data_IF_865681624699
#
_entry.id   IF_865681624699
#
_cell.length_a   1.000
_cell.length_b   1.000
_cell.length_c   1.000
_cell.angle_alpha   90.00
_cell.angle_beta   90.00
_cell.angle_gamma   90.00
#
_symmetry.space_group_name_H-M   'P 1'
#
loop_
_entity.id
_entity.type
_entity.pdbx_description
1 polymer ?
#
# COMPACT_ATOMS: atom_id res chain seq x y z
N UNK A 1 3.45 23.62 29.13
CA UNK A 1 3.28 23.28 27.41
C UNK A 1 3.81 22.12 27.41
N UNK A 2 2.79 20.59 27.33
CA UNK A 2 3.26 19.26 26.74
C UNK A 2 4.05 18.69 25.67
N UNK A 3 5.62 19.14 25.52
CA UNK A 3 6.35 18.82 24.75
C UNK A 3 5.86 17.43 23.69
N UNK A 4 4.92 17.45 23.13
CA UNK A 4 4.73 16.04 22.35
C UNK A 4 5.65 16.16 21.53
N UNK A 5 6.75 14.94 22.45
CA UNK A 5 7.76 14.38 21.57
C UNK A 5 7.16 13.13 20.59
N UNK A 6 6.62 13.50 19.36
CA UNK A 6 5.93 12.32 18.91
C UNK A 6 6.99 11.78 18.01
N UNK A 7 7.55 10.74 19.23
CA UNK A 7 8.52 9.65 18.76
C UNK A 7 8.38 8.82 17.53
N UNK A 8 7.26 9.04 17.32
CA UNK A 8 7.66 7.87 15.56
C UNK A 8 9.00 7.75 15.19
N UNK A 9 9.44 6.45 14.77
CA UNK A 9 10.68 5.91 14.22
C UNK A 9 10.34 6.72 12.79
N UNK A 10 11.57 6.59 11.77
CA UNK A 10 11.53 6.83 10.57
C UNK A 10 10.65 5.75 9.91
N UNK A 11 10.89 4.33 9.63
CA UNK A 11 9.84 3.40 9.13
C UNK A 11 8.77 4.12 9.03
N UNK A 12 8.14 3.87 10.51
CA UNK A 12 6.42 4.00 10.92
C UNK A 12 6.07 5.51 10.54
N UNK A 13 6.74 6.57 10.23
CA UNK A 13 6.46 7.69 9.82
C UNK A 13 6.14 7.61 7.99
N UNK A 14 7.13 7.16 7.01
CA UNK A 14 7.03 6.65 5.80
C UNK A 14 6.25 5.78 5.40
N UNK A 15 5.44 4.68 6.42
CA UNK A 15 4.41 3.62 6.23
C UNK A 15 2.85 4.52 6.37
N UNK A 16 3.08 5.52 7.30
CA UNK A 16 1.70 6.23 7.23
C UNK A 16 1.74 7.27 6.71
N UNK A 17 2.95 8.14 6.24
CA UNK A 17 2.95 9.02 4.82
C UNK A 17 2.43 8.46 3.46
N UNK A 18 2.82 6.95 3.82
CA UNK A 18 2.86 6.20 2.25
C UNK A 18 0.81 5.93 1.94
N UNK A 19 0.76 5.81 3.13
CA UNK A 19 -0.86 4.97 3.60
C UNK A 19 -1.35 6.33 3.44
N UNK A 20 -1.14 7.55 3.81
CA UNK A 20 -2.18 8.06 3.94
C UNK A 20 -2.10 8.89 2.31
N UNK A 21 -1.02 8.88 1.81
CA UNK A 21 -1.51 9.15 -0.03
C UNK A 21 -1.99 8.10 -1.01
N UNK A 22 -1.66 7.20 -0.49
CA UNK A 22 -2.51 5.76 -0.99
C UNK A 22 -4.02 6.15 -0.68
N UNK A 23 -4.68 6.37 0.30
CA UNK A 23 -5.63 6.61 0.75
C UNK A 23 -6.17 7.86 -0.04
N UNK A 24 -5.60 8.45 0.18
CA UNK A 24 -6.06 10.27 -0.36
C UNK A 24 -6.56 10.00 -2.16
N UNK A 25 -5.43 8.93 -3.12
CA UNK A 25 -6.12 8.53 -4.33
C UNK A 25 -7.15 7.79 -3.90
N UNK A 26 -7.37 6.63 -3.28
CA UNK A 26 -8.22 5.54 -3.69
C UNK A 26 -9.70 6.82 -3.20
N UNK A 27 -9.57 7.34 -2.04
CA UNK A 27 -10.79 8.24 -1.62
C UNK A 27 -11.43 9.00 -2.25
N UNK A 28 -10.82 9.45 -3.62
CA UNK A 28 -11.38 10.71 -4.78
C UNK A 28 -11.89 9.39 -5.65
N UNK A 29 -11.79 8.38 -5.66
CA UNK A 29 -12.92 7.12 -6.64
C UNK A 29 -13.65 6.59 -5.57
N UNK A 30 -13.92 6.47 -4.42
CA UNK A 30 -14.64 5.82 -3.90
C UNK A 30 -16.16 5.94 -3.90
N UNK A 31 -16.84 7.26 -3.67
CA UNK A 31 -18.03 7.89 -3.87
C UNK A 31 -18.36 8.16 -5.00
N UNK A 32 -17.11 8.14 -6.32
CA UNK A 32 -18.11 8.50 -8.07
C UNK A 32 -17.83 7.00 -8.75
N UNK A 33 -17.36 5.35 -7.98
CA UNK A 33 -17.02 5.16 -8.82
C UNK A 33 -18.34 4.12 -9.35
N UNK A 34 -19.09 3.91 -8.64
CA UNK A 34 -20.36 3.38 -8.97
C UNK A 34 -21.59 3.97 -9.88
N UNK A 35 -20.97 5.37 -9.87
CA UNK A 35 -21.92 6.42 -11.36
C UNK A 35 -20.83 6.34 -12.16
N UNK A 36 -19.43 6.40 -12.34
CA UNK A 36 -18.82 6.16 -13.36
C UNK A 36 -19.40 4.95 -14.30
N UNK A 37 -19.72 3.48 -13.59
CA UNK A 37 -19.70 2.15 -14.09
C UNK A 37 -20.93 2.50 -15.28
N UNK A 38 -22.22 3.13 -14.22
CA UNK A 38 -23.71 2.53 -14.33
C UNK A 38 -23.56 3.95 -15.50
N UNK A 39 -23.15 5.42 -15.73
CA UNK A 39 -23.22 6.37 -16.81
C UNK A 39 -21.95 6.20 -17.98
N UNK A 40 -21.28 4.97 -17.82
CA UNK A 40 -19.93 5.42 -18.66
C UNK A 40 -19.67 4.20 -19.10
N UNK A 41 -20.21 2.92 -18.48
CA UNK A 41 -19.68 1.54 -19.13
C UNK A 41 -20.71 0.90 -19.62
N UNK A 42 -21.23 0.32 -20.83
CA UNK A 42 -22.39 -0.50 -21.42
C UNK A 42 -22.80 -2.04 -20.42
N UNK A 43 -23.70 -1.99 -20.17
CA UNK A 43 -24.19 -2.96 -19.40
C UNK A 43 -23.82 -2.43 -17.73
N UNK A 44 -23.55 -1.42 -17.13
CA UNK A 44 -23.79 -0.85 -15.98
C UNK A 44 -24.83 -0.95 -15.22
N UNK A 45 -24.82 -1.37 -13.98
CA UNK A 45 -26.13 -1.04 -13.16
C UNK A 45 -25.88 -1.22 -12.00
N UNK A 46 -26.59 -0.93 -10.39
CA UNK A 46 -26.57 -1.49 -9.23
C UNK A 46 -25.43 -3.05 -9.44
N UNK A 47 -26.24 -4.27 -9.81
CA UNK A 47 -25.98 -5.17 -9.41
C UNK A 47 -24.58 -5.43 -9.79
N UNK A 48 -23.89 -4.97 -11.04
CA UNK A 48 -23.26 -4.85 -11.54
C UNK A 48 -21.71 -4.41 -10.77
N UNK A 49 -22.28 -3.27 -10.40
CA UNK A 49 -20.82 -2.36 -8.88
C UNK A 49 -20.88 -3.29 -7.92
N UNK A 50 -22.07 -4.07 -7.41
CA UNK A 50 -21.46 -4.69 -6.02
C UNK A 50 -20.76 -5.89 -6.84
N UNK A 51 -21.22 -6.47 -7.76
CA UNK A 51 -19.98 -7.36 -8.25
C UNK A 51 -18.98 -7.50 -8.42
N UNK A 52 -18.61 -6.43 -8.99
CA UNK A 52 -17.29 -5.66 -9.60
C UNK A 52 -16.17 -5.50 -8.02
N UNK A 53 -17.17 -5.27 -6.94
CA UNK A 53 -16.65 -4.81 -5.50
C UNK A 53 -16.45 -5.63 -5.40
N UNK A 54 -16.88 -7.02 -5.05
CA UNK A 54 -16.89 -8.19 -4.78
C UNK A 54 -15.90 -8.89 -5.00
N UNK A 55 -15.62 -8.93 -6.61
CA UNK A 55 -14.31 -9.56 -7.39
C UNK A 55 -13.14 -8.87 -6.68
N UNK A 56 -12.82 -7.96 -6.82
CA UNK A 56 -12.22 -7.65 -5.75
C UNK A 56 -11.18 -7.48 -4.27
N UNK A 57 -12.73 -8.10 -3.64
CA UNK A 57 -12.70 -8.24 -2.25
C UNK A 57 -12.43 -10.46 -2.29
N UNK A 58 -13.12 -10.81 -2.67
CA UNK A 58 -13.15 -12.38 -2.84
C UNK A 58 -11.11 -12.46 -3.67
N UNK A 59 -11.38 -12.26 -4.83
CA UNK A 59 -9.52 -12.29 -5.10
C UNK A 59 -8.91 -12.12 -4.28
N UNK A 60 -8.59 -10.91 -3.46
CA UNK A 60 -7.64 -10.35 -2.28
C UNK A 60 -7.93 -11.60 -1.29
N UNK A 61 -9.10 -11.65 -0.69
CA UNK A 61 -9.14 -12.56 0.50
C UNK A 61 -9.05 -13.68 0.25
N UNK A 62 -9.20 -14.71 -0.84
CA UNK A 62 -8.61 -16.15 -1.22
C UNK A 62 -7.06 -15.90 -0.95
N UNK A 63 -6.51 -15.27 -2.25
CA UNK A 63 -5.16 -15.18 -2.19
C UNK A 63 -4.61 -14.84 -0.68
N UNK A 64 -4.65 -13.55 0.00
CA UNK A 64 -4.08 -12.96 0.64
C UNK A 64 -3.22 -14.58 1.69
N UNK A 65 -3.70 -15.24 2.04
CA UNK A 65 -3.43 -16.38 3.32
C UNK A 65 -2.59 -17.03 2.84
N UNK A 66 -2.34 -17.74 1.52
CA UNK A 66 -1.52 -18.40 0.82
C UNK A 66 -0.10 -17.64 0.57
N UNK A 67 -0.36 -16.20 -0.01
CA UNK A 67 0.95 -14.99 0.28
C UNK A 67 1.29 -14.97 1.45
N UNK A 68 0.59 -14.70 2.47
CA UNK A 68 1.09 -14.25 3.70
C UNK A 68 1.89 -15.68 4.35
N UNK A 69 1.56 -16.74 4.58
CA UNK A 69 2.50 -18.05 4.84
C UNK A 69 3.70 -18.73 4.24
N UNK A 70 3.04 -18.09 2.70
CA UNK A 70 4.55 -18.11 1.74
C UNK A 70 5.74 -17.17 2.38
N UNK A 71 5.24 -15.92 2.80
CA UNK A 71 6.15 -15.24 3.19
C UNK A 71 6.63 -15.41 4.68
N UNK A 72 6.27 -15.83 5.58
CA UNK A 72 6.63 -16.12 6.53
C UNK A 72 7.35 -17.18 6.87
N UNK A 73 7.55 -17.62 5.99
CA UNK A 73 8.67 -19.26 5.52
C UNK A 73 9.98 -18.59 5.14
N UNK A 74 10.24 -17.09 4.90
CA UNK A 74 11.33 -16.86 4.25
C UNK A 74 11.54 -15.85 5.32
N UNK A 75 12.62 -15.97 5.71
CA UNK A 75 13.43 -14.94 6.82
C UNK A 75 13.94 -13.90 6.26
N UNK A 76 13.22 -12.59 6.67
CA UNK A 76 13.92 -11.40 5.99
C UNK A 76 12.81 -10.52 5.55
N UNK A 77 12.80 -9.41 5.68
CA UNK A 77 11.95 -8.47 5.37
C UNK A 77 12.16 -7.68 3.77
N UNK A 78 13.32 -8.29 3.26
CA UNK A 78 13.65 -7.96 2.25
C UNK A 78 12.74 -8.34 1.15
N UNK A 79 12.24 -9.08 1.22
CA UNK A 79 10.96 -9.87 0.06
C UNK A 79 9.63 -9.53 0.50
N UNK A 80 9.52 -8.91 1.78
CA UNK A 80 8.37 -8.37 2.14
C UNK A 80 8.20 -6.90 1.18
N UNK A 81 9.21 -6.10 1.94
CA UNK A 81 9.44 -5.16 0.93
C UNK A 81 9.20 -4.84 0.00
N UNK A 82 9.60 -5.91 -0.96
CA UNK A 82 9.44 -6.26 -2.62
C UNK A 82 7.89 -6.43 -3.22
N UNK A 83 7.57 -7.19 -2.23
CA UNK A 83 5.87 -7.87 -2.35
C UNK A 83 5.35 -6.41 -2.25
N UNK A 84 5.01 -5.75 -1.42
CA UNK A 84 4.60 -4.71 -0.78
C UNK A 84 5.05 -3.61 -1.97
N UNK A 85 5.98 -3.33 -2.39
CA UNK A 85 6.42 -2.28 -3.30
C UNK A 85 5.52 -2.44 -5.09
N UNK A 86 5.93 -3.55 -5.51
CA UNK A 86 5.27 -4.36 -6.50
C UNK A 86 3.69 -4.62 -6.60
N UNK A 87 3.27 -4.51 -5.24
CA UNK A 87 1.91 -4.70 -5.68
C UNK A 87 1.52 -3.39 -5.27
N UNK A 88 2.01 -2.57 -4.66
CA UNK A 88 1.77 -1.12 -4.75
C UNK A 88 1.48 -0.39 -5.89
N UNK A 89 2.46 -0.39 -6.89
CA UNK A 89 2.72 -0.39 -7.94
C UNK A 89 1.68 -0.56 -8.95
N UNK A 90 1.57 -2.05 -9.18
CA UNK A 90 0.31 -2.92 -10.05
C UNK A 90 -0.73 -1.98 -9.65
N UNK A 91 -1.00 -2.15 -8.20
CA UNK A 91 -2.71 -1.52 -7.98
C UNK A 91 -2.62 -0.09 -8.17
N UNK A 92 -2.15 0.63 -8.08
CA UNK A 92 -1.98 2.26 -8.19
C UNK A 92 -1.98 2.07 -9.73
N UNK A 93 -1.54 1.72 -10.86
CA UNK A 93 -1.69 1.55 -12.36
C UNK A 93 -3.03 1.21 -12.25
N UNK A 94 -3.94 0.55 -11.86
CA UNK A 94 -5.25 -0.10 -12.32
C UNK A 94 -6.28 1.01 -12.56
N UNK A 95 -6.00 2.39 -12.12
CA UNK A 95 -6.71 3.31 -12.24
C UNK A 95 -6.67 4.17 -13.71
N UNK A 96 -5.35 4.10 -14.05
CA UNK A 96 -5.54 4.11 -15.56
C UNK A 96 -5.66 3.54 -16.75
N UNK A 97 -6.21 2.11 -16.44
CA UNK A 97 -6.74 1.39 -16.98
C UNK A 97 -8.02 1.63 -17.49
N UNK A 98 -8.81 2.23 -16.19
CA UNK A 98 -10.80 2.58 -16.07
C UNK A 98 -10.15 3.35 -17.45
N UNK A 99 -9.36 4.55 -17.99
CA UNK A 99 -9.21 5.07 -18.48
C UNK A 99 -9.91 4.74 -20.02
N UNK A 100 -9.55 3.19 -20.44
CA UNK A 100 -9.70 2.46 -21.68
C UNK A 100 -11.02 1.57 -21.67
N UNK A 101 -11.68 1.56 -21.08
CA UNK A 101 -12.72 0.43 -20.58
C UNK A 101 -13.63 1.00 -21.35
N UNK A 102 -14.08 -0.09 -22.43
CA UNK A 102 -15.31 0.12 -22.88
C UNK A 102 -16.20 -1.00 -23.12
N UNK A 103 -16.16 -2.30 -22.35
CA UNK A 103 -16.76 -3.34 -21.96
C UNK A 103 -16.58 -3.34 -20.61
N UNK A 104 -17.70 -4.03 -19.96
CA UNK A 104 -18.03 -4.28 -18.77
C UNK A 104 -16.96 -5.31 -17.60
N UNK A 105 -16.34 -6.28 -18.64
CA UNK A 105 -15.71 -7.38 -18.10
C UNK A 105 -14.17 -7.13 -17.88
N UNK A 106 -14.12 -5.83 -18.42
CA UNK A 106 -12.57 -5.26 -18.71
C UNK A 106 -12.35 -4.96 -16.75
N UNK A 107 -13.40 -4.34 -16.34
CA UNK A 107 -13.44 -3.91 -15.13
C UNK A 107 -13.01 -4.92 -14.36
N UNK A 108 -13.57 -5.88 -14.07
CA UNK A 108 -13.73 -7.22 -13.68
C UNK A 108 -12.17 -7.85 -13.53
N UNK A 109 -11.63 -8.17 -14.76
CA UNK A 109 -10.31 -8.16 -15.01
C UNK A 109 -9.37 -6.83 -13.89
N UNK A 110 -9.47 -5.74 -14.53
CA UNK A 110 -8.91 -4.59 -13.52
C UNK A 110 -9.06 -5.02 -12.22
N UNK A 111 -10.24 -5.23 -11.35
CA UNK A 111 -10.69 -5.68 -10.69
C UNK A 111 -9.38 -6.76 -9.51
N UNK A 112 -10.02 -7.45 -10.19
CA UNK A 112 -9.26 -9.02 -10.23
C UNK A 112 -7.86 -9.13 -10.03
N UNK A 113 -7.01 -8.03 -10.24
CA UNK A 113 -5.56 -7.93 -10.64
C UNK A 113 -5.35 -6.88 -9.79
N UNK A 114 -6.05 -5.78 -9.67
CA UNK A 114 -6.12 -5.36 -8.36
C UNK A 114 -5.97 -6.22 -6.99
N UNK A 115 -7.17 -6.93 -7.09
CA UNK A 115 -7.07 -7.65 -5.77
C UNK A 115 -5.99 -8.20 -5.41
N UNK A 116 -5.47 -9.22 -6.45
CA UNK A 116 -4.40 -9.82 -6.28
C UNK A 116 -3.03 -9.09 -5.94
N UNK A 117 -2.48 -7.55 -6.49
CA UNK A 117 -1.51 -7.18 -5.76
C UNK A 117 -1.79 -6.25 -4.34
N UNK A 118 -3.24 -6.16 -3.98
CA UNK A 118 -3.37 -6.01 -2.77
C UNK A 118 -3.25 -6.89 -1.64
N UNK A 119 -3.57 -8.29 -1.77
CA UNK A 119 -3.22 -9.41 -1.52
C UNK A 119 -1.74 -9.56 -1.22
N UNK A 120 -0.46 -8.64 -2.07
CA UNK A 120 0.03 -8.89 -1.94
C UNK A 120 1.08 -7.72 -0.55
N UNK A 121 0.57 -6.28 -0.83
CA UNK A 121 0.16 -5.44 -0.09
C UNK A 121 0.62 -5.55 1.50
N UNK A 122 -1.29 -5.36 1.41
CA UNK A 122 -1.58 -5.96 2.80
C UNK A 122 -0.93 -6.42 3.72
N UNK A 123 -0.38 -8.12 3.94
CA UNK A 123 0.01 -8.91 4.73
C UNK A 123 1.44 -8.09 5.37
N UNK A 124 2.06 -7.78 3.99
CA UNK A 124 3.54 -7.24 3.93
C UNK A 124 3.80 -5.84 4.55
N UNK A 125 3.14 -5.09 4.68
CA UNK A 125 2.90 -3.84 5.22
C UNK A 125 2.60 -3.59 6.38
N UNK A 126 1.78 -4.34 6.75
CA UNK A 126 1.12 -5.54 8.39
C UNK A 126 2.45 -5.92 9.15
N UNK A 127 3.17 -6.51 8.57
CA UNK A 127 4.07 -7.26 8.94
C UNK A 127 5.12 -6.16 9.60
N UNK A 128 5.50 -5.31 8.36
CA UNK A 128 6.48 -4.17 8.52
C UNK A 128 6.27 -3.22 9.50
N UNK A 129 4.69 -2.87 9.33
CA UNK A 129 4.74 -1.86 10.21
C UNK A 129 4.75 -2.19 11.67
N UNK A 130 4.21 -3.75 12.00
CA UNK A 130 4.27 -3.90 13.41
C UNK A 130 5.65 -4.10 13.63
N UNK A 131 6.56 -5.19 13.35
CA UNK A 131 7.99 -5.22 13.54
C UNK A 131 8.71 -3.74 14.02
N UNK A 132 8.13 -2.41 13.33
CA UNK A 132 9.34 -1.61 13.58
C UNK A 132 8.46 -0.47 14.83
N UNK A 133 7.52 -0.98 15.32
CA UNK A 133 6.60 -0.49 16.39
C UNK A 133 7.34 -0.03 17.58
N UNK A 134 7.84 1.03 17.92
CA UNK A 134 8.35 1.12 19.03
C UNK A 134 7.58 0.24 20.49
N UNK A 135 8.52 -0.53 21.31
CA UNK A 135 7.90 -0.93 22.19
C UNK A 135 6.84 -0.25 23.55
N UNK A 136 5.71 -0.49 23.99
CA UNK A 136 5.02 0.60 24.70
C UNK A 136 4.28 1.94 23.83
N UNK A 137 4.94 1.93 22.31
CA UNK A 137 4.07 2.93 21.16
C UNK A 137 3.07 1.93 20.61
N UNK A 138 2.27 0.83 21.14
CA UNK A 138 1.55 -0.11 19.70
C UNK A 138 0.34 0.69 19.24
N UNK A 139 -0.53 0.96 20.99
CA UNK A 139 -1.59 1.56 20.84
C UNK A 139 -1.44 3.05 20.02
N UNK A 140 -0.31 3.70 20.35
CA UNK A 140 -0.07 5.23 19.77
C UNK A 140 0.08 5.40 18.21
N UNK A 141 1.11 3.73 17.44
CA UNK A 141 1.32 4.02 16.35
C UNK A 141 -0.12 3.70 15.61
N UNK A 142 -0.67 2.95 15.47
CA UNK A 142 -2.33 2.41 14.85
C UNK A 142 -3.30 3.72 15.09
N UNK A 143 -3.39 3.93 16.06
CA UNK A 143 -3.98 5.29 16.37
C UNK A 143 -3.82 6.73 15.38
N UNK A 144 -2.15 6.93 15.09
CA UNK A 144 -1.93 7.81 14.11
C UNK A 144 -2.22 7.34 12.35
N UNK A 145 -1.86 5.93 12.58
CA UNK A 145 -2.76 5.41 11.77
C UNK A 145 -3.95 5.59 10.91
N UNK A 146 -4.75 4.82 11.95
CA UNK A 146 -5.62 5.23 11.52
C UNK A 146 -7.14 5.83 11.45
N UNK A 147 -6.34 7.09 12.35
CA UNK A 147 -6.09 8.90 12.33
C UNK A 147 -5.86 9.66 10.75
N UNK A 148 -4.68 8.85 10.36
CA UNK A 148 -4.08 9.36 9.11
C UNK A 148 -5.09 8.90 7.60
N UNK A 149 -5.57 7.72 7.81
CA UNK A 149 -6.11 6.68 7.07
C UNK A 149 -7.72 7.62 6.60
N UNK A 150 -8.19 7.95 7.86
CA UNK A 150 -9.99 8.75 8.19
C UNK A 150 -9.55 9.66 7.55
N UNK A 151 -8.79 10.80 7.84
CA UNK A 151 -8.66 12.02 7.46
C UNK A 151 -8.30 12.04 5.44
N UNK A 152 -7.23 11.26 5.28
CA UNK A 152 -7.28 11.25 4.04
C UNK A 152 -8.31 10.67 3.13
N UNK A 153 -9.23 9.43 3.82
CA UNK A 153 -10.43 8.77 2.99
C UNK A 153 -11.56 10.21 2.88
N UNK A 154 -11.64 10.72 3.95
CA UNK A 154 -12.74 11.86 4.10
C UNK A 154 -12.53 13.03 3.49
N UNK A 155 -11.55 13.91 3.57
CA UNK A 155 -11.32 14.90 2.72
C UNK A 155 -11.05 14.47 1.41
N UNK A 156 -10.68 13.49 0.86
CA UNK A 156 -10.60 13.08 -0.52
C UNK A 156 -11.61 12.21 -1.13
N UNK A 157 -12.84 12.08 -0.15
CA UNK A 157 -13.95 11.84 -0.65
C UNK A 157 -14.69 13.12 -1.12
N UNK A 158 -14.38 13.96 -0.34
CA UNK A 158 -15.36 15.18 -0.14
C UNK A 158 -14.53 15.89 -1.99
N UNK A 159 -13.49 16.06 -2.30
CA UNK A 159 -13.06 16.13 -3.26
C UNK A 159 -13.41 15.82 -4.18
N UNK A 160 -13.35 14.60 -4.54
CA UNK A 160 -13.22 13.33 -5.33
C UNK A 160 -14.75 13.98 -6.58
N UNK A 161 -15.90 13.90 -5.73
CA UNK A 161 -17.36 14.67 -6.44
C UNK A 161 -16.98 16.08 -7.27
N UNK A 162 -16.40 16.61 -6.42
CA UNK A 162 -16.14 18.11 -6.90
C UNK A 162 -15.03 18.16 -8.51
N UNK A 163 -13.84 17.35 -8.20
CA UNK A 163 -12.96 17.25 -9.19
C UNK A 163 -13.82 16.10 -10.65
N UNK A 164 -14.57 15.49 -10.08
CA UNK A 164 -15.07 14.64 -11.17
C UNK A 164 -16.38 15.32 -12.02
N UNK A 165 -17.09 16.20 -10.99
CA UNK A 165 -17.77 17.09 -11.98
C UNK A 165 -17.61 17.90 -12.10
N UNK A 166 -16.25 19.07 -12.19
CA UNK A 166 -15.95 19.85 -13.01
C UNK A 166 -14.90 19.65 -13.95
N UNK A 167 -13.96 17.96 -14.00
CA UNK A 167 -12.95 18.20 -14.73
C UNK A 167 -13.10 16.57 -15.65
N UNK A 168 -14.26 16.06 -15.10
CA UNK A 168 -14.48 14.48 -15.42
C UNK A 168 -14.19 13.26 -14.65
N UNK A 169 -14.14 12.02 -15.12
CA UNK A 169 -14.21 11.22 -14.32
C UNK A 169 -12.09 10.56 -14.62
N UNK A 170 -12.19 10.85 -16.22
CA UNK A 170 -10.94 11.10 -16.76
C UNK A 170 -9.64 11.60 -15.34
N UNK A 171 -9.90 12.83 -14.95
CA UNK A 171 -8.79 13.72 -14.12
C UNK A 171 -9.33 12.80 -12.73
N UNK A 172 -10.04 12.18 -12.78
CA UNK A 172 -9.57 11.62 -11.06
C UNK A 172 -9.20 10.60 -11.18
N UNK A 173 -9.18 9.84 -12.28
CA UNK A 173 -8.14 8.33 -12.43
C UNK A 173 -6.66 8.61 -12.25
N UNK A 174 -6.47 9.47 -13.42
CA UNK A 174 -5.10 9.72 -13.19
C UNK A 174 -4.53 10.20 -11.94
N UNK A 175 -5.42 11.56 -11.36
CA UNK A 175 -5.15 12.26 -9.50
C UNK A 175 -4.78 10.76 -8.51
N UNK A 176 -5.89 9.57 -8.96
CA UNK A 176 -5.54 7.99 -7.68
C UNK A 176 -4.23 7.58 -8.33
N UNK A 177 -3.69 7.33 -9.49
CA UNK A 177 -2.62 6.88 -10.00
C UNK A 177 -1.42 7.74 -9.66
N UNK A 178 -1.67 8.67 -9.51
CA UNK A 178 -0.69 9.94 -9.08
C UNK A 178 -0.38 9.94 -7.47
N UNK A 179 -1.34 9.77 -6.90
CA UNK A 179 -0.69 9.73 -5.29
C UNK A 179 -0.56 8.44 -5.14
N UNK A 180 -1.07 7.26 -5.67
CA UNK A 180 -0.90 5.94 -5.60
C UNK A 180 0.39 5.68 -5.62
N UNK A 181 0.80 5.82 -6.80
CA UNK A 181 2.44 5.88 -7.18
C UNK A 181 3.57 6.91 -6.31
N UNK A 182 3.08 7.92 -5.88
CA UNK A 182 3.65 8.49 -5.16
C UNK A 182 3.63 7.79 -3.62
N UNK A 183 2.64 7.39 -3.42
CA UNK A 183 2.74 6.22 -2.18
C UNK A 183 4.00 5.32 -2.24
N UNK A 184 3.68 4.55 -3.23
CA UNK A 184 4.65 3.18 -3.82
C UNK A 184 6.46 3.73 -3.26
N UNK A 185 6.38 5.17 -4.45
CA UNK A 185 7.94 5.45 -4.45
C UNK A 185 8.39 5.97 -3.07
N UNK A 186 7.34 6.63 -2.50
CA UNK A 186 8.08 6.80 -0.52
C UNK A 186 8.65 5.75 -0.18
N UNK A 187 7.85 4.69 -0.38
CA UNK A 187 8.51 3.53 0.48
C UNK A 187 9.86 3.34 0.65
N UNK A 188 10.67 3.94 -1.05
CA UNK A 188 11.83 3.86 -1.10
C UNK A 188 12.94 4.22 -0.10
N UNK A 189 11.95 5.30 0.59
CA UNK A 189 12.95 6.36 1.26
C UNK A 189 13.38 5.17 2.49
N UNK A 190 13.09 4.29 2.86
CA UNK A 190 12.89 3.23 3.76
C UNK A 190 13.88 1.96 3.55
N UNK A 191 13.85 1.51 2.48
CA UNK A 191 14.38 0.61 1.73
C UNK A 191 15.75 -0.01 2.57
N UNK A 192 16.61 0.78 2.67
CA UNK A 192 18.12 0.46 3.01
C UNK A 192 18.20 0.17 4.98
N UNK A 193 16.85 0.69 5.70
CA UNK A 193 16.25 0.16 6.81
C UNK A 193 15.64 -0.75 6.89
N UNK A 194 15.12 -1.39 5.70
CA UNK A 194 14.83 -2.76 5.79
C UNK A 194 15.23 -3.81 5.63
N UNK A 195 16.59 -3.37 4.77
CA UNK A 195 17.63 -4.04 3.97
C UNK A 195 18.87 -3.75 5.08
N UNK A 196 18.85 -4.48 6.04
CA UNK A 196 20.31 -3.87 6.71
C UNK A 196 21.19 -4.56 5.63
N UNK A 197 22.61 -4.14 5.65
CA UNK A 197 23.73 -4.40 4.82
C UNK A 197 24.09 -5.44 5.73
N UNK A 198 24.35 -6.70 5.09
CA UNK A 198 24.43 -8.17 6.05
C UNK A 198 26.03 -7.80 6.92
N UNK A 199 26.04 -7.49 7.64
CA UNK A 199 27.21 -7.87 8.80
C UNK A 199 27.92 -8.95 8.49
N UNK A 200 28.12 -9.37 7.36
CA UNK A 200 29.73 -9.89 7.02
C UNK A 200 30.95 -9.70 6.93
N UNK A 201 30.81 -8.25 6.66
CA UNK A 201 32.49 -7.73 6.83
C UNK A 201 33.29 -7.53 8.15
N UNK A 202 32.10 -7.97 9.33
CA UNK A 202 33.09 -7.46 10.41
C UNK A 202 33.36 -9.19 11.29
N UNK A 203 33.00 -9.94 10.90
CA UNK A 203 34.01 -11.34 11.45
C UNK A 203 35.53 -11.87 10.27
N UNK A 204 35.72 -11.05 9.21
CA UNK A 204 36.97 -11.30 8.83
C UNK A 204 37.98 -10.48 9.96
N UNK A 205 37.81 -9.73 10.80
CA UNK A 205 38.80 -9.01 10.91
C UNK A 205 38.93 -9.72 12.56
N UNK A 206 38.79 -10.76 12.94
CA UNK A 206 39.13 -11.31 14.34
C UNK A 206 39.70 -12.28 14.31
N UNK A 207 39.96 -12.98 12.86
CA UNK A 207 40.56 -13.94 12.49
C UNK A 207 42.48 -14.05 12.23
N UNK A 208 42.50 -12.72 12.35
CA UNK A 208 44.58 -12.75 12.24
C UNK A 208 45.09 -12.09 13.26
N UNK A 209 44.58 -12.61 14.61
CA UNK A 209 45.48 -12.81 15.96
C UNK A 209 46.37 -14.24 15.22
N UNK A 210 48.10 -14.09 15.05
CA UNK A 210 48.72 -15.11 15.35
C UNK A 210 48.83 -15.82 17.01
N UNK A 211 48.74 -16.93 17.23
CA UNK A 211 49.09 -17.73 18.18
C UNK A 211 50.49 -16.79 19.03
N UNK A 212 50.24 -16.34 19.66
CA UNK A 212 51.13 -16.05 20.47
C UNK A 212 51.84 -17.18 21.19
N UNK A 213 53.73 -16.51 20.66
CA UNK A 213 54.47 -18.00 21.65
C UNK A 213 54.77 -18.07 23.18
N UNK A 214 54.17 -19.37 23.80
CA UNK A 214 54.40 -19.81 24.63
C UNK A 214 56.03 -19.98 24.78
N UNK A 215 56.61 -19.13 26.30
CA UNK A 215 57.87 -19.30 26.48
C UNK A 215 57.64 -19.46 27.95
#
# INVERSE_FOLDING_TARGET
MIKINIGLNRVIRVLITSDFLLQSGWGLIGPIFAIFIIEKVPGGSLVTVGLIVATYWFVKSIIQPFISHSLDTVKGERDDFKFMFRGLVVANLIPLGYLFITQIWQIFLLEAIRGLAMACVVPTWSAIFTRHIDKGWEAFSWSIESTSIGLAAGLSAAFGGIIAAFLGFKAVFVLVAAFGLTSAFTLLLIRNQVFPKDKISSISTISSHPPGKLL
#
